data_IF_538147412528
#
_entry.id   IF_538147412528
#
_cell.length_a   1.000
_cell.length_b   1.000
_cell.length_c   1.000
_cell.angle_alpha   90.00
_cell.angle_beta   90.00
_cell.angle_gamma   90.00
#
_symmetry.space_group_name_H-M   'P 1'
#
loop_
_entity.id
_entity.type
_entity.pdbx_description
1 polymer ?
#
# COMPACT_ATOMS: atom_id res chain seq x y z
N UNK A 1 13.61 7.43 -15.99
CA UNK A 1 12.29 7.60 -16.78
C UNK A 1 11.63 6.26 -16.00
N UNK A 2 10.48 6.49 -15.58
CA UNK A 2 9.55 5.86 -14.15
C UNK A 2 9.35 4.44 -14.88
N UNK A 3 9.54 3.27 -14.62
CA UNK A 3 8.71 2.30 -14.64
C UNK A 3 7.61 2.18 -14.80
N UNK A 4 6.58 1.95 -15.64
CA UNK A 4 5.17 1.20 -15.41
C UNK A 4 5.23 0.19 -15.56
N UNK A 5 4.38 -0.45 -14.66
CA UNK A 5 3.77 -1.89 -14.74
C UNK A 5 2.50 -2.11 -15.53
N UNK A 6 2.91 -3.25 -15.96
CA UNK A 6 1.32 -3.85 -16.79
C UNK A 6 0.39 -4.17 -16.30
N UNK A 7 -0.70 -4.65 -16.35
CA UNK A 7 -1.82 -5.12 -15.58
C UNK A 7 -0.90 -6.12 -14.90
N UNK A 8 -0.21 -7.24 -16.01
CA UNK A 8 -0.05 -8.74 -15.61
C UNK A 8 1.71 -8.86 -14.38
N UNK A 9 2.18 -7.50 -14.62
CA UNK A 9 3.72 -7.13 -13.96
C UNK A 9 2.65 -6.52 -12.26
N UNK A 10 1.79 -6.23 -12.42
CA UNK A 10 1.27 -5.65 -11.27
C UNK A 10 0.48 -6.69 -10.30
N UNK A 11 0.05 -7.92 -11.15
CA UNK A 11 -0.34 -8.93 -9.64
C UNK A 11 1.17 -9.26 -8.81
N UNK A 12 2.03 -9.23 -9.09
CA UNK A 12 3.32 -9.54 -8.29
C UNK A 12 3.39 -8.71 -7.21
N UNK A 13 2.56 -7.55 -7.15
CA UNK A 13 2.24 -6.75 -6.10
C UNK A 13 1.04 -6.78 -5.26
N UNK A 14 0.17 -7.28 -5.93
CA UNK A 14 -0.75 -7.62 -4.91
C UNK A 14 -1.05 -7.74 -3.49
N UNK A 15 -1.49 -7.59 -2.82
CA UNK A 15 -2.33 -7.22 -1.44
C UNK A 15 -3.32 -8.21 -1.46
N UNK A 16 -3.42 -9.27 -0.37
CA UNK A 16 -4.16 -10.48 -0.27
C UNK A 16 -4.81 -10.35 0.74
N UNK A 17 -6.24 -10.38 1.41
CA UNK A 17 -6.48 -10.42 3.16
C UNK A 17 -7.33 -12.02 3.01
N UNK A 18 -7.00 -12.40 3.89
CA UNK A 18 -7.06 -13.97 4.96
C UNK A 18 -7.24 -14.05 5.68
N UNK A 19 -8.02 -14.47 6.96
CA UNK A 19 -7.82 -14.44 7.87
C UNK A 19 -7.90 -13.12 8.92
N UNK A 20 -8.31 -12.62 8.18
CA UNK A 20 -7.76 -10.87 8.70
C UNK A 20 -6.18 -10.59 8.80
N UNK A 21 -5.64 -11.37 8.08
CA UNK A 21 -4.15 -10.90 7.85
C UNK A 21 -3.91 -10.76 6.62
N UNK A 22 -2.97 -9.52 6.20
CA UNK A 22 -2.37 -9.00 4.65
C UNK A 22 -1.26 -10.23 4.74
N UNK A 23 -1.20 -10.90 2.97
CA UNK A 23 -0.93 -11.57 2.22
C UNK A 23 0.11 -10.90 1.22
N UNK A 24 1.24 -11.47 0.38
CA UNK A 24 1.81 -11.14 -0.63
C UNK A 24 1.57 -11.87 -1.88
N UNK A 25 1.32 -11.58 -2.77
CA UNK A 25 1.05 -12.69 -3.92
C UNK A 25 1.95 -13.52 -4.30
N UNK A 26 2.74 -14.14 -3.56
CA UNK A 26 3.30 -15.61 -3.22
C UNK A 26 2.78 -16.51 -2.14
N UNK A 27 1.86 -15.45 -1.87
CA UNK A 27 1.06 -16.50 -0.41
C UNK A 27 1.99 -16.28 1.16
N UNK A 28 2.89 -15.54 1.32
CA UNK A 28 3.02 -14.64 2.67
C UNK A 28 2.71 -14.24 3.37
N UNK A 29 2.96 -14.19 4.64
CA UNK A 29 2.51 -13.15 5.76
C UNK A 29 2.80 -11.76 4.79
N UNK A 30 2.43 -10.84 4.82
CA UNK A 30 3.52 -9.53 4.09
C UNK A 30 3.83 -8.73 5.54
N UNK A 31 4.69 -8.28 5.42
CA UNK A 31 6.17 -7.90 6.10
C UNK A 31 6.79 -6.53 5.72
N UNK A 32 6.79 -5.85 6.31
CA UNK A 32 7.71 -4.00 5.78
C UNK A 32 8.46 -3.70 6.74
N UNK A 33 9.07 -4.76 7.74
CA UNK A 33 10.27 -4.49 8.21
C UNK A 33 11.60 -4.73 7.59
N UNK A 34 11.54 -5.47 6.10
CA UNK A 34 12.44 -5.43 5.21
C UNK A 34 12.46 -4.48 3.94
N UNK A 35 11.53 -3.38 4.51
CA UNK A 35 11.14 -2.08 2.86
C UNK A 35 11.88 -1.00 3.62
N UNK A 36 12.15 -1.09 1.96
CA UNK A 36 13.43 0.01 2.06
C UNK A 36 12.56 0.88 1.77
N UNK A 37 11.80 2.62 2.59
CA UNK A 37 11.50 3.61 1.46
C UNK A 37 12.37 4.36 1.74
N UNK A 38 11.59 5.35 0.76
CA UNK A 38 12.58 6.48 0.08
C UNK A 38 12.47 7.65 1.04
N UNK A 39 10.84 7.90 1.42
CA UNK A 39 10.12 8.65 2.05
C UNK A 39 10.19 9.23 3.50
N UNK A 40 10.03 8.07 4.32
CA UNK A 40 11.10 7.51 5.49
C UNK A 40 11.94 6.99 6.39
N UNK A 41 12.52 7.34 6.71
CA UNK A 41 13.35 6.28 7.75
C UNK A 41 13.14 5.34 8.20
N UNK A 42 11.91 5.41 7.80
CA UNK A 42 11.20 4.15 8.59
C UNK A 42 11.23 3.10 7.52
N UNK A 43 10.84 1.62 7.91
CA UNK A 43 11.14 0.71 6.61
C UNK A 43 9.30 0.30 6.63
N UNK A 44 8.62 1.23 5.55
CA UNK A 44 7.76 1.47 5.15
C UNK A 44 7.00 0.92 3.53
N UNK A 45 6.48 0.25 3.14
CA UNK A 45 5.51 0.41 1.87
C UNK A 45 4.90 0.90 1.05
N UNK A 46 5.31 1.43 0.29
CA UNK A 46 4.31 2.45 -0.92
C UNK A 46 2.98 1.00 -1.14
N UNK A 47 1.49 1.89 -0.96
CA UNK A 47 0.51 1.15 -1.44
C UNK A 47 -0.25 2.26 -2.62
N UNK A 48 -1.21 1.57 -3.44
CA UNK A 48 -2.43 1.70 -4.13
C UNK A 48 -3.31 1.08 -4.01
N UNK A 49 -4.70 1.76 -4.06
CA UNK A 49 -5.85 1.01 -3.89
C UNK A 49 -6.41 1.60 -5.41
N UNK A 50 -7.00 0.49 -5.89
CA UNK A 50 -7.54 0.74 -7.45
C UNK A 50 -8.97 1.07 -6.97
N UNK A 51 -9.97 1.36 -8.22
CA UNK A 51 -11.50 1.97 -7.60
C UNK A 51 -12.42 0.49 -7.35
N UNK A 52 -11.73 -0.41 -7.59
CA UNK A 52 -12.61 -1.41 -8.10
C UNK A 52 -11.83 -2.79 -6.23
N UNK A 53 -11.30 -2.25 -5.62
CA UNK A 53 -10.71 -2.29 -4.33
C UNK A 53 -9.44 -3.18 -4.50
N UNK A 54 -9.17 -3.04 -5.49
CA UNK A 54 -7.60 -4.16 -5.71
C UNK A 54 -6.61 -3.61 -5.17
N UNK A 55 -6.06 -3.71 -4.04
CA UNK A 55 -4.90 -3.15 -3.62
C UNK A 55 -3.26 -3.92 -3.92
N UNK A 56 -2.45 -2.65 -3.76
CA UNK A 56 -1.03 -3.32 -4.88
C UNK A 56 -0.01 -2.75 -4.10
N UNK A 57 1.22 -3.50 -2.74
CA UNK A 57 2.23 -2.81 -2.41
C UNK A 57 3.53 -2.65 -3.28
N UNK A 58 4.50 -2.20 -2.58
CA UNK A 58 5.86 -2.29 -2.85
C UNK A 58 6.85 -1.89 -1.77
N UNK A 59 7.36 -2.93 -1.52
CA UNK A 59 8.45 -2.75 -0.40
C UNK A 59 10.00 -2.28 -0.69
N UNK A 60 9.88 -1.84 -2.14
CA UNK A 60 10.96 -1.18 -2.70
C UNK A 60 10.45 0.34 -3.65
N UNK A 61 10.83 1.14 -2.64
CA UNK A 61 10.59 2.72 -3.67
C UNK A 61 12.09 2.88 -3.72
N UNK A 62 12.18 2.80 -5.39
CA UNK A 62 13.68 3.25 -5.83
C UNK A 62 13.62 4.73 -6.58
N UNK A 63 14.51 5.48 -5.69
CA UNK A 63 14.61 6.62 -5.97
C UNK A 63 14.60 6.80 -7.70
N UNK A 64 13.39 7.76 -8.25
CA UNK A 64 13.55 8.31 -9.80
C UNK A 64 13.02 7.08 -10.84
N UNK A 65 12.81 5.87 -9.86
CA UNK A 65 12.71 4.56 -10.84
C UNK A 65 11.23 4.35 -10.55
N UNK A 66 10.51 4.09 -9.55
CA UNK A 66 9.61 3.18 -9.01
C UNK A 66 9.17 3.90 -7.89
N UNK A 67 7.81 4.40 -7.97
CA UNK A 67 7.14 5.36 -7.33
C UNK A 67 5.71 4.84 -7.16
N UNK A 68 4.68 5.32 -5.74
CA UNK A 68 3.08 5.23 -6.28
C UNK A 68 2.67 5.39 -7.64
N UNK A 69 3.04 6.18 -8.62
CA UNK A 69 2.80 6.16 -10.02
C UNK A 69 3.28 4.57 -11.08
N UNK A 70 4.15 4.26 -10.25
CA UNK A 70 4.41 3.30 -10.98
C UNK A 70 3.94 1.92 -11.18
N UNK A 71 2.87 1.60 -9.89
CA UNK A 71 2.16 1.10 -9.08
C UNK A 71 0.87 1.22 -10.60
N UNK A 72 0.14 2.01 -11.01
CA UNK A 72 -0.77 2.47 -11.68
C UNK A 72 -0.91 2.39 -12.82
N UNK A 73 0.55 3.06 -13.45
CA UNK A 73 0.70 3.54 -14.92
C UNK A 73 -0.16 4.96 -15.39
N UNK A 74 -0.13 5.53 -14.28
CA UNK A 74 -1.04 6.98 -14.54
C UNK A 74 -2.24 6.86 -14.22
N UNK A 75 -3.05 5.58 -13.47
CA UNK A 75 -4.52 5.62 -13.92
C UNK A 75 -5.16 6.01 -12.40
N UNK A 76 -6.53 6.22 -12.15
CA UNK A 76 -7.18 6.76 -11.32
C UNK A 76 -6.94 5.85 -9.74
N UNK A 77 -6.77 6.24 -8.63
CA UNK A 77 -6.46 5.33 -7.79
C UNK A 77 -7.90 6.14 -6.82
N UNK A 78 -8.34 4.72 -6.18
CA UNK A 78 -8.99 5.20 -4.89
C UNK A 78 -8.24 5.74 -3.76
N UNK A 79 -7.51 5.44 -3.10
CA UNK A 79 -5.96 5.36 -2.36
C UNK A 79 -4.91 5.24 -2.47
N UNK A 80 -3.81 6.23 -2.12
CA UNK A 80 -2.45 5.79 -2.22
C UNK A 80 -2.25 6.46 -1.08
N UNK A 81 -0.85 5.83 -0.75
CA UNK A 81 0.19 6.12 0.61
C UNK A 81 0.91 5.23 1.18
N UNK A 82 1.42 5.38 2.25
CA UNK A 82 2.41 4.28 3.06
C UNK A 82 1.32 3.70 4.14
N UNK A 83 2.41 2.17 4.20
CA UNK A 83 1.79 1.38 5.59
C UNK A 83 3.05 0.47 5.61
N UNK A 84 2.89 0.48 7.41
CA UNK A 84 3.45 -0.44 8.26
C UNK A 84 2.97 -1.87 8.87
N UNK A 85 3.51 -2.76 7.84
CA UNK A 85 2.67 -4.21 8.78
C UNK A 85 3.75 -5.09 8.85
N UNK A 86 3.43 -5.67 10.07
CA UNK A 86 4.29 -6.81 10.76
C UNK A 86 3.24 -8.27 10.72
N UNK A 87 4.16 -9.47 9.96
CA UNK A 87 3.70 -10.47 10.11
C UNK A 87 1.93 -10.80 9.61
N UNK A 88 1.97 -9.88 8.58
CA UNK A 88 0.75 -9.51 8.04
C UNK A 88 -0.45 -8.75 8.71
N UNK A 89 0.15 -8.23 10.04
CA UNK A 89 -0.77 -7.23 10.75
C UNK A 89 -0.75 -5.64 10.61
N UNK A 90 -1.67 -5.23 9.75
CA UNK A 90 -1.40 -3.52 9.88
C UNK A 90 -0.94 -2.69 11.16
N UNK A 91 -0.08 -1.96 11.33
CA UNK A 91 0.63 -1.11 12.15
C UNK A 91 0.17 0.37 12.15
N UNK A 92 0.71 0.68 11.05
CA UNK A 92 0.08 2.09 10.82
C UNK A 92 -0.07 1.85 8.91
N UNK A 93 -1.34 3.39 8.86
CA UNK A 93 -1.48 3.79 7.55
C UNK A 93 -1.27 5.39 7.43
N UNK A 94 -0.85 5.55 6.27
CA UNK A 94 -0.24 7.19 5.67
C UNK A 94 -1.06 7.62 4.69
N UNK A 95 -1.20 9.12 4.33
CA UNK A 95 -1.94 9.64 3.02
C UNK A 95 -0.61 10.22 2.25
N UNK A 96 0.65 9.85 2.72
CA UNK A 96 1.80 10.37 2.67
C UNK A 96 1.87 9.95 1.07
N UNK A 97 1.53 10.40 -0.47
CA UNK A 97 1.83 9.72 -1.84
C UNK A 97 2.37 10.72 -2.65
N UNK A 98 3.20 11.46 -1.90
CA UNK A 98 3.17 12.76 -3.11
C UNK A 98 2.78 13.33 -3.69
N UNK A 99 2.79 13.52 -5.37
CA UNK A 99 1.66 13.98 -6.02
C UNK A 99 0.37 13.41 -6.12
N UNK A 100 0.01 12.60 -5.36
CA UNK A 100 -2.12 11.95 -5.48
C UNK A 100 -1.77 13.57 -4.67
N UNK A 101 -1.74 13.73 -3.50
CA UNK A 101 -1.96 13.96 -2.63
C UNK A 101 -3.29 14.07 -2.05
N UNK A 102 -3.86 12.72 -1.70
CA UNK A 102 -5.05 11.93 -1.26
C UNK A 102 -5.51 12.85 0.17
N UNK A 103 -6.51 13.52 -0.22
CA UNK A 103 -7.31 13.85 1.08
C UNK A 103 -7.44 12.21 2.31
N UNK A 104 -7.03 13.00 3.66
CA UNK A 104 -7.06 11.91 4.48
C UNK A 104 -8.19 11.06 4.46
N UNK A 105 -9.66 11.46 3.75
CA UNK A 105 -10.67 10.41 3.57
C UNK A 105 -10.68 9.04 2.77
N UNK A 106 -9.36 9.09 2.01
CA UNK A 106 -9.18 8.44 1.52
C UNK A 106 -8.29 7.11 1.66
N UNK A 107 -7.08 7.67 2.69
CA UNK A 107 -6.34 6.21 3.45
C UNK A 107 -7.99 6.14 4.47
N UNK A 108 -8.45 6.50 5.44
CA UNK A 108 -9.81 6.11 5.70
C UNK A 108 -10.44 5.12 4.77
N UNK A 109 -10.74 5.18 3.75
CA UNK A 109 -11.28 4.07 2.94
C UNK A 109 -10.51 2.51 2.57
N UNK A 110 -9.10 2.77 2.51
CA UNK A 110 -8.72 1.82 2.81
C UNK A 110 -8.58 1.14 3.94
N UNK A 111 -8.72 1.37 4.90
CA UNK A 111 -9.03 1.57 6.42
C UNK A 111 -10.39 0.30 6.28
N UNK A 112 -10.99 1.47 6.16
CA UNK A 112 -12.68 0.62 5.68
C UNK A 112 -12.78 -1.11 4.69
N UNK A 113 -12.53 -0.86 4.08
CA UNK A 113 -12.31 -1.94 3.12
C UNK A 113 -11.26 -3.11 4.05
N UNK A 114 -10.27 -2.70 4.27
CA UNK A 114 -9.34 -3.82 4.84
C UNK A 114 -10.61 -4.34 6.22
N UNK A 115 -11.19 -3.54 6.94
CA UNK A 115 -11.91 -3.90 8.01
C UNK A 115 -13.17 -5.03 7.78
N UNK A 116 -13.69 -4.00 6.30
CA UNK A 116 -15.25 -5.42 6.03
C UNK A 116 -14.34 -6.75 5.65
N UNK A 117 -12.97 -6.42 4.91
CA UNK A 117 -12.47 -8.08 5.09
C UNK A 117 -11.97 -8.20 6.14
N UNK A 118 -12.30 -8.10 7.30
CA UNK A 118 -11.35 -8.56 8.81
C UNK A 118 -10.35 -8.44 9.23
N UNK A 119 -9.69 -7.47 8.59
CA UNK A 119 -8.18 -6.87 9.35
C UNK A 119 -8.81 -6.18 10.22
N UNK A 120 -7.70 -6.28 11.61
CA UNK A 120 -8.38 -5.45 12.96
C UNK A 120 -7.33 -4.07 12.47
N UNK A 121 -8.22 -2.91 12.49
CA UNK A 121 -8.09 -1.68 12.11
C UNK A 121 -7.96 -0.44 13.63
N UNK A 122 -8.65 -0.88 14.33
CA UNK A 122 -8.78 -0.61 15.76
C UNK A 122 -7.74 0.06 16.96
N UNK A 123 -6.52 -0.64 16.07
CA UNK A 123 -5.01 -0.14 16.82
C UNK A 123 -4.05 0.40 15.64
N UNK A 124 -4.82 0.78 14.53
CA UNK A 124 -3.81 1.08 13.54
C UNK A 124 -3.12 2.64 13.20
N UNK A 125 -2.25 2.80 13.65
CA UNK A 125 -1.72 3.85 13.42
C UNK A 125 -1.41 5.02 12.36
N UNK A 126 -2.50 6.21 12.60
CA UNK A 126 -2.77 7.04 11.30
C UNK A 126 -1.88 8.37 11.71
N UNK A 127 -0.71 8.28 10.61
CA UNK A 127 0.05 9.45 10.32
C UNK A 127 -0.57 10.05 9.03
N UNK A 128 -1.20 10.83 9.08
CA UNK A 128 -1.78 11.57 7.77
C UNK A 128 -1.09 13.33 8.11
N UNK A 129 -0.61 14.07 6.97
CA UNK A 129 -0.39 15.32 6.85
C UNK A 129 -1.52 16.10 6.76
#
# INVERSE_FOLDING_TARGET
MVDYLSPEEREAYRLDVKNGKLYDSEGGLFDTRDATSVHSNEPRAIFVMAPDGSIYVSKQQRIHRFHHSSLVAGDSVAAAGEIEVEDGILRLVSNKSGHYRPLAEHADQLLELLAEQGVEVRGVTKDYV
#
